data_IF_352714053414
#
_entry.id   IF_352714053414
#
_cell.length_a   1.000
_cell.length_b   1.000
_cell.length_c   1.000
_cell.angle_alpha   90.00
_cell.angle_beta   90.00
_cell.angle_gamma   90.00
#
_symmetry.space_group_name_H-M   'P 1'
#
loop_
_entity.id
_entity.type
_entity.pdbx_description
1 polymer ?
#
# COMPACT_ATOMS: atom_id res chain seq x y z
N UNK A 1 26.31 -0.33 -12.39
CA UNK A 1 25.03 -0.06 -12.49
C UNK A 1 23.74 -1.59 -11.52
N UNK A 2 23.62 -1.37 -10.87
CA UNK A 2 22.88 -2.86 -10.55
C UNK A 2 21.95 -2.90 -11.82
N UNK A 3 22.26 -4.38 -12.43
CA UNK A 3 21.70 -5.33 -13.33
C UNK A 3 20.29 -5.30 -13.24
N UNK A 4 19.67 -5.60 -11.52
CA UNK A 4 17.82 -5.93 -11.10
C UNK A 4 17.66 -4.23 -11.33
N UNK A 5 18.09 -2.64 -11.33
CA UNK A 5 17.79 -2.06 -10.80
C UNK A 5 16.80 -1.33 -12.53
N UNK A 6 15.62 -0.51 -12.11
CA UNK A 6 14.75 -0.06 -13.13
C UNK A 6 15.52 1.41 -13.35
N UNK A 7 16.23 1.63 -13.08
CA UNK A 7 17.17 2.75 -13.30
C UNK A 7 16.61 4.28 -12.55
N UNK A 8 16.86 5.44 -13.67
CA UNK A 8 16.19 6.66 -12.65
C UNK A 8 14.35 6.56 -13.13
N UNK A 9 14.10 7.62 -12.61
CA UNK A 9 12.79 6.89 -12.59
C UNK A 9 11.73 8.93 -12.42
N UNK A 10 11.31 9.15 -13.18
CA UNK A 10 10.29 10.14 -12.92
C UNK A 10 8.91 10.17 -12.88
N UNK A 11 8.03 10.83 -11.76
CA UNK A 11 7.03 11.21 -11.51
C UNK A 11 6.54 11.75 -12.71
N UNK A 12 4.86 10.92 -12.45
CA UNK A 12 4.19 11.46 -13.57
C UNK A 12 2.52 11.69 -13.01
N UNK A 13 2.12 12.83 -13.86
CA UNK A 13 0.53 13.30 -12.93
C UNK A 13 -0.11 13.02 -13.44
N UNK A 14 -1.61 12.60 -13.23
CA UNK A 14 -2.69 12.61 -13.99
C UNK A 14 -3.68 13.44 -12.84
N UNK A 15 -4.16 14.55 -13.34
CA UNK A 15 -5.44 15.02 -13.40
C UNK A 15 -6.62 15.31 -13.67
N UNK A 16 -7.58 14.91 -12.99
CA UNK A 16 -9.23 14.40 -13.51
C UNK A 16 -10.16 15.78 -12.11
N UNK A 17 -11.30 15.31 -12.57
CA UNK A 17 -12.73 15.67 -11.54
C UNK A 17 -12.44 17.42 -11.94
N UNK A 18 -11.93 17.92 -12.91
CA UNK A 18 -11.93 18.98 -13.09
C UNK A 18 -13.29 19.83 -13.88
N UNK A 19 -13.61 20.90 -13.25
CA UNK A 19 -14.88 21.54 -14.46
C UNK A 19 -16.22 20.70 -13.46
N UNK A 20 -17.45 21.09 -14.47
CA UNK A 20 -18.48 19.64 -14.17
C UNK A 20 -18.05 18.81 -13.50
N UNK A 21 -17.04 18.07 -14.01
CA UNK A 21 -16.72 16.26 -13.46
C UNK A 21 -16.39 16.80 -12.20
N UNK A 22 -16.44 16.05 -11.12
CA UNK A 22 -16.44 15.63 -9.48
C UNK A 22 -16.02 14.44 -9.13
N UNK A 23 -15.06 14.01 -8.25
CA UNK A 23 -14.88 12.69 -7.79
C UNK A 23 -15.80 12.65 -6.65
N UNK A 24 -17.07 11.96 -6.68
CA UNK A 24 -18.07 11.77 -5.54
C UNK A 24 -17.22 10.71 -4.70
N UNK A 25 -17.21 11.17 -3.24
CA UNK A 25 -16.75 10.51 -1.95
C UNK A 25 -18.06 10.02 -1.35
N UNK A 26 -17.26 8.53 -0.46
CA UNK A 26 -18.36 8.30 -0.19
C UNK A 26 -19.20 8.67 1.40
N UNK A 27 -18.39 10.26 1.83
CA UNK A 27 -18.81 10.90 2.34
C UNK A 27 -20.56 11.39 1.84
N UNK A 28 -20.52 11.36 0.73
CA UNK A 28 -21.29 12.51 -0.09
C UNK A 28 -20.91 13.73 -0.58
N UNK A 29 -19.51 13.96 -0.22
CA UNK A 29 -19.15 15.59 -0.56
C UNK A 29 -18.21 14.90 -1.98
N UNK A 30 -18.09 16.25 -2.45
CA UNK A 30 -17.49 16.19 -3.70
C UNK A 30 -15.32 16.78 -3.89
N UNK A 31 -14.51 16.03 -4.71
CA UNK A 31 -13.41 16.50 -4.62
C UNK A 31 -13.16 16.84 -6.00
N UNK A 32 -12.52 18.03 -6.02
CA UNK A 32 -12.03 18.37 -7.47
C UNK A 32 -12.00 19.63 -7.50
N UNK A 33 -10.26 20.05 -8.72
CA UNK A 33 -9.54 18.83 -9.16
C UNK A 33 -9.16 18.11 -8.20
N UNK A 34 -8.74 16.71 -9.03
CA UNK A 34 -7.85 15.63 -8.80
C UNK A 34 -6.96 15.31 -8.83
N UNK A 35 -5.64 15.11 -8.59
CA UNK A 35 -4.37 15.22 -8.78
C UNK A 35 -3.44 13.67 -8.43
N UNK A 36 -3.79 12.60 -9.14
CA UNK A 36 -2.55 11.36 -8.84
C UNK A 36 -1.15 11.62 -9.38
N UNK A 37 -0.50 11.55 -8.52
CA UNK A 37 1.20 11.28 -8.63
C UNK A 37 1.10 10.17 -8.88
N UNK A 38 2.39 8.97 -9.52
CA UNK A 38 2.30 7.90 -10.05
C UNK A 38 3.62 7.78 -10.75
N UNK A 39 4.14 6.71 -10.86
CA UNK A 39 5.24 5.77 -11.68
C UNK A 39 4.89 4.51 -12.01
N UNK A 40 5.80 4.44 -13.14
CA UNK A 40 5.61 3.32 -14.00
C UNK A 40 6.35 2.44 -14.64
N UNK A 41 7.12 1.09 -14.28
CA UNK A 41 7.91 0.34 -14.12
C UNK A 41 7.65 -0.78 -15.37
N UNK A 42 9.01 -0.68 -16.00
CA UNK A 42 8.84 -2.29 -17.12
C UNK A 42 7.90 -1.98 -18.19
N UNK A 43 7.51 -2.51 -19.44
CA UNK A 43 6.42 -2.03 -20.73
C UNK A 43 5.30 -2.92 -20.30
N UNK A 44 4.73 -2.10 -21.18
CA UNK A 44 2.90 -2.48 -20.91
C UNK A 44 3.17 -3.32 -22.75
N UNK A 45 2.80 -4.19 -22.37
CA UNK A 45 2.46 -5.28 -23.71
C UNK A 45 1.26 -4.50 -24.99
N UNK A 46 1.40 -5.03 -25.36
CA UNK A 46 0.36 -4.86 -27.12
C UNK A 46 -1.09 -4.92 -26.29
N UNK A 47 -1.81 -6.11 -26.10
CA UNK A 47 -3.37 -6.09 -25.28
C UNK A 47 -3.34 -5.86 -23.95
N UNK A 48 -2.77 -5.05 -23.69
CA UNK A 48 -2.59 -4.43 -21.96
C UNK A 48 -2.99 -5.01 -20.62
N UNK A 49 -2.15 -6.45 -20.90
CA UNK A 49 -2.85 -7.65 -19.79
C UNK A 49 -1.92 -8.07 -18.94
N UNK A 50 -0.88 -7.42 -18.90
CA UNK A 50 0.36 -7.29 -18.24
C UNK A 50 1.04 -6.42 -17.09
N UNK A 51 -0.26 -5.98 -16.70
CA UNK A 51 -0.32 -4.64 -15.74
C UNK A 51 -0.38 -5.23 -14.13
N UNK A 52 0.86 -4.93 -13.43
CA UNK A 52 0.60 -4.77 -11.87
C UNK A 52 0.09 -3.39 -11.43
N UNK A 53 -0.68 -3.07 -10.10
CA UNK A 53 -1.05 -2.47 -9.32
C UNK A 53 -0.67 -2.56 -8.08
N UNK A 54 0.58 -1.86 -8.10
CA UNK A 54 1.17 -1.59 -6.50
C UNK A 54 0.48 -0.80 -5.71
N UNK A 55 0.00 -0.46 -4.71
CA UNK A 55 -0.85 0.16 -3.44
C UNK A 55 0.34 -0.07 -2.28
N UNK A 56 0.56 1.43 -1.89
CA UNK A 56 1.82 1.92 -1.39
C UNK A 56 1.16 1.34 0.27
N UNK A 57 1.48 1.30 1.54
CA UNK A 57 1.34 1.37 3.14
C UNK A 57 1.29 2.64 3.48
N UNK A 58 1.02 2.79 4.84
CA UNK A 58 0.85 4.32 5.27
C UNK A 58 1.66 5.35 4.79
N UNK A 59 3.09 5.23 5.39
CA UNK A 59 4.04 6.11 4.51
C UNK A 59 4.55 5.89 3.19
N UNK A 60 4.80 5.13 2.32
CA UNK A 60 5.06 5.04 1.30
C UNK A 60 4.20 6.05 0.10
N UNK A 61 4.61 6.31 -0.75
CA UNK A 61 4.31 7.00 -2.23
C UNK A 61 4.49 6.12 -3.37
N UNK A 62 3.91 6.94 -4.37
CA UNK A 62 4.51 6.34 -5.56
C UNK A 62 5.93 6.30 -6.34
N UNK A 63 6.73 6.73 -5.57
CA UNK A 63 7.81 5.87 -5.65
C UNK A 63 8.26 4.49 -5.49
N UNK A 64 8.29 3.61 -5.75
CA UNK A 64 8.24 2.13 -5.82
C UNK A 64 9.50 1.04 -6.09
N UNK A 65 9.79 2.04 -7.08
CA UNK A 65 11.43 1.14 -7.42
C UNK A 65 12.16 2.65 -8.07
N UNK A 66 13.54 2.41 -8.35
CA UNK A 66 14.15 2.78 -8.98
C UNK A 66 14.94 4.39 -8.14
N UNK A 67 15.49 4.98 -8.54
CA UNK A 67 16.49 6.19 -8.40
C UNK A 67 15.17 7.77 -8.69
N UNK A 68 15.26 8.66 -8.75
CA UNK A 68 14.89 9.91 -8.61
C UNK A 68 15.95 10.65 -9.00
N UNK A 69 15.99 11.76 -9.98
CA UNK A 69 17.80 12.20 -10.37
C UNK A 69 17.96 13.13 -9.44
N UNK A 70 19.65 12.36 -9.01
CA UNK A 70 20.50 13.10 -7.97
C UNK A 70 20.09 12.50 -6.53
N UNK A 71 18.80 11.78 -6.25
CA UNK A 71 19.40 10.97 -5.36
C UNK A 71 19.64 9.53 -5.04
N UNK A 72 20.38 8.86 -3.96
CA UNK A 72 20.87 7.90 -3.50
C UNK A 72 20.15 7.25 -3.50
N UNK A 73 18.92 7.28 -2.65
CA UNK A 73 17.97 6.13 -1.80
C UNK A 73 16.81 5.86 -3.06
N UNK A 74 17.13 4.35 -2.99
CA UNK A 74 15.70 3.46 -4.44
C UNK A 74 14.26 3.78 -3.65
N UNK A 75 13.76 3.46 -4.14
CA UNK A 75 12.09 3.13 -4.11
C UNK A 75 11.82 2.68 -2.79
N UNK A 76 10.60 2.96 -2.44
CA UNK A 76 9.96 1.71 -0.64
C UNK A 76 10.23 0.43 -0.76
N UNK A 77 9.98 -0.28 -2.08
CA UNK A 77 9.86 -1.44 -2.44
C UNK A 77 10.83 -1.92 -3.66
N UNK A 78 12.16 -1.34 -3.91
CA UNK A 78 12.89 -1.43 -5.19
C UNK A 78 13.40 -3.18 -5.38
N UNK A 79 13.61 -3.43 -3.89
CA UNK A 79 13.98 -5.04 -3.83
C UNK A 79 13.17 -5.86 -4.27
N UNK A 80 11.58 -5.73 -4.38
CA UNK A 80 10.64 -6.54 -5.23
C UNK A 80 10.21 -6.07 -6.66
N UNK A 81 10.95 -4.82 -6.88
CA UNK A 81 10.32 -4.32 -8.17
C UNK A 81 11.51 -3.82 -9.05
N UNK A 82 11.53 -4.90 -10.69
CA UNK A 82 12.81 -4.95 -11.17
C UNK A 82 13.00 -5.33 -11.81
N UNK A 83 14.21 -5.59 -13.37
CA UNK A 83 14.66 -6.87 -13.62
C UNK A 83 14.57 -8.40 -13.18
N UNK A 84 13.73 -9.26 -13.32
CA UNK A 84 14.53 -10.48 -12.74
C UNK A 84 13.92 -10.64 -10.88
N UNK A 85 13.23 -9.34 -10.67
CA UNK A 85 12.96 -9.85 -8.69
C UNK A 85 11.21 -9.97 -8.90
N UNK A 86 10.61 -9.79 -7.95
CA UNK A 86 8.94 -10.57 -7.69
C UNK A 86 8.45 -10.13 -8.72
N UNK A 87 8.38 -8.90 -9.28
CA UNK A 87 7.35 -8.06 -9.64
C UNK A 87 8.03 -7.65 -11.00
N UNK A 88 8.53 -8.76 -11.72
CA UNK A 88 9.77 -8.75 -13.13
C UNK A 88 9.09 -7.78 -14.03
N UNK A 89 9.61 -6.58 -14.01
CA UNK A 89 9.78 -5.26 -15.09
C UNK A 89 9.97 -5.94 -16.58
N UNK A 90 10.83 -6.90 -16.36
CA UNK A 90 10.61 -7.54 -18.09
C UNK A 90 9.47 -8.43 -18.44
N UNK A 91 8.70 -8.48 -17.69
CA UNK A 91 7.16 -9.45 -17.57
C UNK A 91 6.25 -8.28 -17.43
N UNK A 92 5.99 -7.64 -16.82
CA UNK A 92 4.99 -6.77 -16.24
C UNK A 92 5.27 -5.51 -16.48
N UNK A 93 4.12 -4.54 -16.61
CA UNK A 93 3.94 -3.37 -16.17
C UNK A 93 3.32 -2.97 -14.86
N UNK A 94 4.15 -2.56 -13.78
CA UNK A 94 4.12 -1.87 -12.85
C UNK A 94 3.74 -0.67 -12.70
N UNK A 95 2.64 -0.51 -11.75
CA UNK A 95 1.91 1.15 -11.47
C UNK A 95 1.85 1.23 -10.27
N UNK A 96 2.58 2.24 -9.49
CA UNK A 96 2.10 2.57 -8.48
C UNK A 96 1.94 4.52 -8.27
N UNK A 97 1.06 4.71 -7.40
CA UNK A 97 0.49 5.72 -7.41
C UNK A 97 0.42 6.48 -5.53
N UNK A 98 0.87 7.60 -5.60
CA UNK A 98 0.23 8.31 -4.44
C UNK A 98 -1.40 8.40 -3.98
N UNK A 99 -2.03 8.15 -3.06
CA UNK A 99 -3.34 8.19 -2.70
C UNK A 99 -3.81 9.51 -2.78
N UNK A 100 -4.62 9.81 -2.90
CA UNK A 100 -5.34 10.87 -2.33
C UNK A 100 -5.29 11.30 -1.06
N UNK A 101 -5.67 12.14 -0.48
CA UNK A 101 -5.41 12.26 1.05
C UNK A 101 -3.30 12.39 1.75
N UNK A 102 -2.73 12.19 0.54
CA UNK A 102 -1.54 11.58 0.81
C UNK A 102 -0.85 13.13 0.58
N UNK A 103 0.85 13.20 0.65
CA UNK A 103 1.74 14.51 0.98
C UNK A 103 2.44 14.42 -0.07
N UNK A 104 2.43 13.09 -0.95
CA UNK A 104 3.76 13.01 -2.06
C UNK A 104 3.08 13.14 -3.29
N UNK A 105 2.39 14.30 -3.67
CA UNK A 105 2.35 14.38 -5.49
C UNK A 105 0.98 14.24 -5.55
N UNK A 106 -0.14 13.34 -5.32
CA UNK A 106 -1.28 13.87 -5.16
C UNK A 106 -2.08 14.56 -4.26
N UNK A 107 -3.45 14.54 -4.60
CA UNK A 107 -4.38 15.95 -4.07
C UNK A 107 -4.33 15.35 -2.70
N UNK A 108 -4.06 16.25 -1.65
CA UNK A 108 -4.37 15.60 0.12
C UNK A 108 -4.58 17.23 0.53
N UNK A 109 -4.48 16.92 1.99
CA UNK A 109 -4.76 18.47 2.94
C UNK A 109 -3.67 20.07 2.59
N UNK A 110 -2.32 19.24 2.25
CA UNK A 110 -1.64 20.17 1.94
C UNK A 110 -1.36 20.62 0.58
N UNK A 111 -2.83 19.92 -0.30
CA UNK A 111 -2.67 20.81 -1.70
C UNK A 111 -3.47 21.57 -1.49
N UNK A 112 -3.23 22.69 -3.07
CA UNK A 112 -3.65 23.96 -3.00
C UNK A 112 -5.71 23.60 -3.36
N UNK A 113 -6.63 24.43 -2.47
CA UNK A 113 -7.94 24.71 -2.81
C UNK A 113 -8.17 25.49 -3.76
N UNK A 114 -8.33 25.30 -4.63
CA UNK A 114 -8.92 26.27 -5.90
C UNK A 114 -10.19 27.40 -5.15
N UNK A 115 -10.61 26.93 -4.17
CA UNK A 115 -12.30 28.29 -3.72
C UNK A 115 -11.35 29.22 -2.96
N UNK A 116 -10.41 28.52 -2.12
CA UNK A 116 -10.22 29.38 -1.16
C UNK A 116 -8.45 30.32 -1.33
N UNK A 117 -8.08 29.66 -2.07
CA UNK A 117 -6.73 30.21 -2.21
C UNK A 117 -5.24 29.76 -1.49
N UNK A 118 -5.90 28.76 -0.61
CA UNK A 118 -4.93 28.09 0.11
C UNK A 118 -4.61 26.36 0.71
N UNK A 119 -3.66 26.14 0.92
CA UNK A 119 -3.95 24.68 1.37
C UNK A 119 -5.14 24.32 1.69
N UNK A 120 -5.73 22.95 1.90
CA UNK A 120 -7.03 22.73 2.14
C UNK A 120 -6.88 22.63 3.74
N UNK A 121 -6.24 21.83 4.19
CA UNK A 121 -5.80 21.90 5.47
C UNK A 121 -7.05 20.83 6.03
N UNK A 122 -7.86 21.10 7.11
CA UNK A 122 -9.04 20.42 7.51
C UNK A 122 -10.23 20.95 6.89
N UNK A 123 -10.10 21.63 5.47
CA UNK A 123 -11.32 21.42 4.61
C UNK A 123 -11.22 20.65 3.77
N UNK A 124 -10.12 20.07 3.46
CA UNK A 124 -10.26 18.69 2.78
C UNK A 124 -11.01 18.00 2.99
N UNK A 125 -11.96 17.18 2.71
CA UNK A 125 -13.12 15.98 2.77
C UNK A 125 -12.36 15.30 3.03
N UNK A 126 -13.43 14.08 3.81
CA UNK A 126 -12.87 12.92 4.32
C UNK A 126 -12.89 12.54 3.83
N UNK A 127 -12.12 11.05 3.63
CA UNK A 127 -11.70 10.33 2.71
C UNK A 127 -11.59 8.83 3.61
N UNK A 128 -12.14 7.84 2.26
CA UNK A 128 -12.05 6.34 2.71
C UNK A 128 -10.88 5.60 1.67
N UNK A 129 -10.58 4.26 2.38
CA UNK A 129 -9.99 3.45 1.30
C UNK A 129 -10.79 3.33 0.16
N UNK A 130 -11.97 3.24 -0.18
CA UNK A 130 -12.78 3.28 -1.31
C UNK A 130 -12.64 4.66 -2.16
N UNK A 131 -12.83 5.27 -1.74
CA UNK A 131 -12.17 6.82 -2.75
C UNK A 131 -11.09 6.80 -3.01
N UNK A 132 -9.91 6.22 -2.44
CA UNK A 132 -8.41 6.07 -2.86
C UNK A 132 -8.33 5.09 -3.85
N UNK A 133 -9.21 4.02 -3.93
CA UNK A 133 -9.34 2.80 -5.06
C UNK A 133 -10.39 3.72 -6.18
N UNK A 134 -10.96 4.59 -5.67
CA UNK A 134 -11.93 5.10 -7.08
C UNK A 134 -11.45 6.24 -7.39
N UNK A 135 -10.21 6.87 -7.11
CA UNK A 135 -9.48 7.64 -7.86
C UNK A 135 -8.24 6.90 -8.42
N UNK A 136 -7.69 5.71 -8.17
CA UNK A 136 -6.58 4.48 -8.99
C UNK A 136 -7.52 4.37 -9.92
N UNK A 137 -8.56 3.90 -9.54
CA UNK A 137 -9.42 3.91 -11.05
C UNK A 137 -9.37 4.36 -12.16
N UNK A 138 -9.74 5.77 -11.27
CA UNK A 138 -9.61 6.94 -13.12
C UNK A 138 -8.22 6.81 -13.71
N UNK A 139 -7.17 6.73 -12.53
CA UNK A 139 -5.51 6.42 -13.21
C UNK A 139 -5.56 5.28 -14.14
N UNK A 140 -5.75 4.13 -13.72
CA UNK A 140 -5.91 2.93 -14.48
C UNK A 140 -6.74 3.37 -15.75
N UNK A 141 -8.31 3.88 -16.10
CA UNK A 141 -8.80 3.97 -17.27
C UNK A 141 -8.23 4.98 -18.36
N UNK A 142 -7.39 5.82 -17.26
CA UNK A 142 -6.88 7.05 -18.33
C UNK A 142 -5.27 6.21 -19.06
N UNK A 143 -4.40 4.95 -18.65
CA UNK A 143 -3.54 4.43 -18.96
C UNK A 143 -4.49 3.28 -19.94
N UNK A 144 -5.41 3.31 -20.16
CA UNK A 144 -6.61 2.39 -20.89
C UNK A 144 -6.63 0.65 -20.72
N UNK A 145 -6.39 1.03 -18.99
CA UNK A 145 -6.32 -0.82 -18.77
C UNK A 145 -8.01 -0.89 -18.59
N UNK A 146 -8.23 -2.31 -19.06
CA UNK A 146 -9.34 -2.76 -19.14
C UNK A 146 -9.81 -3.71 -17.39
N UNK A 147 -8.26 -4.08 -17.81
CA UNK A 147 -8.19 -5.45 -16.77
C UNK A 147 -6.70 -5.86 -15.94
N UNK A 148 -6.73 -5.66 -14.71
CA UNK A 148 -4.91 -5.88 -13.71
C UNK A 148 -4.98 -6.80 -14.07
N UNK A 149 -3.71 -7.21 -13.94
CA UNK A 149 -3.14 -8.58 -14.11
C UNK A 149 -3.00 -9.03 -12.14
N UNK A 150 -2.40 -8.29 -12.07
CA UNK A 150 -2.68 -8.37 -10.45
C UNK A 150 -2.75 -7.05 -9.56
N UNK A 151 -3.55 -7.14 -8.47
CA UNK A 151 -3.17 -5.35 -7.67
C UNK A 151 -2.37 -6.47 -6.31
N UNK A 152 -1.67 -5.84 -5.75
CA UNK A 152 -1.09 -5.90 -4.30
C UNK A 152 -0.43 -4.76 -3.31
N UNK A 153 -0.33 -5.35 -2.42
CA UNK A 153 -0.01 -4.20 -1.30
C UNK A 153 -0.17 -4.67 0.15
N UNK A 154 0.79 -4.45 0.70
CA UNK A 154 0.91 -4.72 2.13
C UNK A 154 0.60 -3.64 3.54
N UNK A 155 -0.25 -3.83 4.36
CA UNK A 155 -0.35 -3.00 5.45
C UNK A 155 -2.16 -2.32 4.76
N UNK A 156 -1.75 -1.28 4.58
CA UNK A 156 -3.06 -0.12 4.08
C UNK A 156 -2.92 -0.29 2.73
N UNK A 157 -1.48 -0.93 2.14
CA UNK A 157 -1.45 -1.11 0.85
C UNK A 157 -2.54 -2.25 0.28
N UNK A 158 -2.39 -3.25 1.66
CA UNK A 158 -3.56 -4.56 1.99
C UNK A 158 -4.55 -3.77 1.44
N UNK A 159 -5.44 -3.54 1.95
CA UNK A 159 -6.66 -2.90 2.63
C UNK A 159 -7.15 -2.28 1.01
N UNK A 160 -6.08 -1.35 0.36
CA UNK A 160 -6.26 -0.87 -0.95
C UNK A 160 -6.97 -2.18 -2.08
N UNK A 161 -5.64 -3.18 -1.93
CA UNK A 161 -5.66 -4.42 -2.87
C UNK A 161 -6.97 -5.37 -2.49
N UNK A 162 -7.56 -5.32 -1.41
CA UNK A 162 -8.73 -6.10 -0.90
C UNK A 162 -10.19 -5.43 -1.31
N UNK A 163 -9.94 -3.90 -1.54
CA UNK A 163 -10.71 -2.73 -1.74
C UNK A 163 -11.10 -2.91 -3.45
N UNK A 164 -10.29 -3.12 -3.65
CA UNK A 164 -9.90 -2.84 -5.59
C UNK A 164 -10.69 -4.63 -6.44
N UNK A 165 -9.85 -5.81 -5.18
CA UNK A 165 -11.16 -6.74 -5.54
C UNK A 165 -12.18 -6.78 -5.49
N UNK A 166 -12.97 -6.30 -4.16
CA UNK A 166 -13.90 -6.12 -3.85
C UNK A 166 -15.15 -5.11 -4.65
N UNK A 167 -14.90 -4.16 -4.99
CA UNK A 167 -15.54 -3.18 -5.94
C UNK A 167 -15.38 -3.66 -7.35
N UNK A 168 -14.46 -3.72 -7.65
CA UNK A 168 -14.25 -4.08 -9.56
C UNK A 168 -13.43 -5.28 -9.67
N UNK A 169 -14.32 -6.89 -8.97
CA UNK A 169 -14.09 -8.16 -9.32
C UNK A 169 -13.62 -8.34 -10.48
N UNK A 170 -14.54 -7.98 -11.59
CA UNK A 170 -13.95 -8.01 -13.34
C UNK A 170 -13.00 -7.56 -13.47
N UNK A 171 -12.34 -6.63 -13.11
CA UNK A 171 -11.18 -5.60 -13.43
C UNK A 171 -9.99 -6.36 -12.80
N UNK A 172 -10.01 -7.59 -11.81
CA UNK A 172 -8.81 -8.03 -11.29
C UNK A 172 -8.73 -9.59 -11.47
N UNK A 173 -7.91 -9.84 -12.07
CA UNK A 173 -7.56 -11.16 -12.56
C UNK A 173 -6.73 -11.85 -10.72
N UNK A 174 -5.47 -11.14 -10.53
CA UNK A 174 -5.63 -11.40 -8.81
C UNK A 174 -4.80 -10.17 -7.88
N UNK A 175 -4.98 -10.93 -6.83
CA UNK A 175 -5.00 -9.88 -5.76
C UNK A 175 -4.00 -10.50 -5.01
N UNK A 176 -3.08 -9.55 -4.12
CA UNK A 176 -1.84 -9.98 -3.10
C UNK A 176 -2.19 -8.90 -1.99
N UNK A 177 -2.87 -9.37 -1.23
CA UNK A 177 -3.30 -9.02 0.43
C UNK A 177 -2.34 -9.29 1.31
N UNK A 178 -1.03 -8.63 1.69
CA UNK A 178 0.01 -8.71 2.64
C UNK A 178 -0.34 -8.10 3.79
N UNK A 179 -0.18 -8.98 4.77
CA UNK A 179 -0.09 -8.69 6.09
C UNK A 179 -0.93 -7.20 6.38
N UNK A 180 -2.23 -7.64 5.82
CA UNK A 180 -3.79 -6.76 5.99
C UNK A 180 -4.64 -7.53 6.91
N UNK A 181 -5.96 -6.56 6.88
CA UNK A 181 -7.12 -7.18 7.76
C UNK A 181 -8.20 -6.70 6.84
N UNK A 182 -9.30 -7.25 6.57
CA UNK A 182 -10.70 -7.09 6.06
C UNK A 182 -11.32 -5.66 6.70
N UNK A 183 -10.84 -5.27 8.10
CA UNK A 183 -10.77 -4.42 9.12
C UNK A 183 -9.67 -4.42 10.46
N UNK A 184 -9.88 -3.10 10.78
CA UNK A 184 -9.07 -2.78 11.89
C UNK A 184 -9.76 -3.62 13.13
N UNK A 185 -9.05 -3.98 14.31
CA UNK A 185 -9.30 -4.43 15.40
C UNK A 185 -9.37 -3.10 16.09
N UNK A 186 -9.73 -3.41 17.56
CA UNK A 186 -9.58 -2.52 18.52
C UNK A 186 -8.38 -1.56 19.29
N UNK A 187 -7.16 -2.47 19.01
CA UNK A 187 -5.86 -2.38 18.87
C UNK A 187 -5.24 -1.44 18.63
N UNK A 188 -5.22 -1.57 16.70
CA UNK A 188 -5.09 -0.98 15.53
C UNK A 188 -5.44 0.59 15.43
N UNK A 189 -6.82 0.50 15.82
CA UNK A 189 -7.50 1.73 16.30
C UNK A 189 -7.44 3.00 17.23
N UNK A 190 -6.75 2.10 18.16
CA UNK A 190 -6.28 2.69 19.21
C UNK A 190 -4.65 3.21 19.07
N UNK A 191 -3.71 2.75 18.20
CA UNK A 191 -2.66 3.18 18.46
C UNK A 191 -3.01 4.52 17.04
N UNK A 192 -3.97 4.43 15.90
CA UNK A 192 -4.03 5.19 15.33
C UNK A 192 -4.72 6.39 16.03
N UNK A 193 -5.54 6.57 16.93
CA UNK A 193 -5.66 7.40 17.48
C UNK A 193 -4.90 8.30 18.25
N UNK A 194 -3.88 7.55 19.01
CA UNK A 194 -2.84 8.14 19.58
C UNK A 194 -2.24 8.59 19.24
N UNK A 195 -1.53 8.50 17.70
CA UNK A 195 -1.19 9.07 16.79
C UNK A 195 -1.73 10.35 16.82
N UNK A 196 -2.87 10.24 16.30
CA UNK A 196 -3.70 11.54 15.77
C UNK A 196 -3.74 12.56 16.61
N UNK A 197 -4.13 11.97 18.71
CA UNK A 197 -3.98 12.68 19.57
C UNK A 197 -2.83 13.63 19.40
N UNK A 198 -1.23 12.40 18.98
CA UNK A 198 -0.17 13.29 19.62
C UNK A 198 0.56 14.37 18.54
N UNK A 199 -0.47 14.74 17.61
CA UNK A 199 -0.53 15.60 16.49
C UNK A 199 -1.09 16.96 16.71
N UNK A 200 -2.42 16.40 17.53
CA UNK A 200 -3.54 17.45 17.68
C UNK A 200 -3.33 17.94 18.62
N UNK A 201 -2.31 17.90 19.77
CA UNK A 201 -2.00 18.13 21.06
C UNK A 201 -0.77 19.52 20.99
N UNK A 202 -0.28 19.29 19.44
CA UNK A 202 0.76 19.88 19.51
C UNK A 202 0.29 21.55 19.24
N UNK A 203 1.05 22.27 20.04
CA UNK A 203 0.37 23.96 19.95
C UNK A 203 0.62 24.32 17.93
N UNK A 204 1.74 23.83 17.40
CA UNK A 204 2.22 23.95 16.41
C UNK A 204 0.64 23.67 15.04
N UNK A 205 0.54 22.65 15.60
CA UNK A 205 -1.05 22.17 14.59
C UNK A 205 -1.60 23.05 14.37
N UNK A 206 -2.40 24.24 15.43
CA UNK A 206 -2.94 24.91 14.55
C UNK A 206 -4.45 24.84 14.36
N UNK A 207 -5.14 23.66 14.94
CA UNK A 207 -6.32 22.85 13.90
C UNK A 207 -6.29 22.77 12.76
N UNK A 208 -5.06 21.93 12.69
CA UNK A 208 -4.63 21.94 10.91
C UNK A 208 -4.35 23.13 10.35
N UNK A 209 -4.16 24.42 10.49
CA UNK A 209 -4.07 25.45 9.75
C UNK A 209 -2.22 26.30 9.94
N UNK A 210 -1.41 24.96 10.43
CA UNK A 210 -0.45 25.18 10.13
C UNK A 210 0.76 25.62 9.12
N UNK A 211 0.26 25.63 7.71
CA UNK A 211 0.97 25.47 6.23
C UNK A 211 1.70 27.15 6.48
N UNK A 212 1.13 28.07 7.04
CA UNK A 212 1.59 29.42 6.95
C UNK A 212 2.78 29.85 8.01
N UNK A 213 2.86 28.93 8.95
CA UNK A 213 3.68 28.54 10.20
C UNK A 213 4.97 27.67 10.94
N UNK A 214 4.88 26.66 10.33
CA UNK A 214 5.67 25.35 10.08
C UNK A 214 4.88 24.32 10.60
N UNK A 215 5.25 22.75 10.22
CA UNK A 215 4.40 21.82 10.69
C UNK A 215 4.53 21.91 12.44
N UNK A 216 3.70 21.05 12.87
CA UNK A 216 3.63 20.07 14.30
C UNK A 216 4.79 19.51 14.37
N UNK A 217 6.04 19.40 14.31
CA UNK A 217 7.39 18.24 14.12
C UNK A 217 7.23 17.37 15.36
N UNK A 218 6.79 18.03 16.64
CA UNK A 218 7.05 17.60 18.03
C UNK A 218 5.89 16.18 17.80
N UNK A 219 4.77 16.75 17.31
CA UNK A 219 3.33 15.95 17.67
C UNK A 219 3.81 14.92 16.83
N UNK A 220 3.89 15.26 15.37
CA UNK A 220 4.13 14.15 14.24
C UNK A 220 5.36 13.05 14.38
N UNK A 221 6.65 14.04 15.11
CA UNK A 221 7.30 13.16 15.43
C UNK A 221 7.33 11.79 16.20
N UNK A 222 6.36 12.16 17.47
CA UNK A 222 6.06 11.37 18.36
C UNK A 222 4.72 10.28 17.66
N UNK A 223 4.00 11.09 16.66
CA UNK A 223 3.35 9.84 16.16
C UNK A 223 4.02 9.05 15.64
N UNK A 224 4.79 9.39 14.82
CA UNK A 224 6.25 8.41 14.02
C UNK A 224 6.82 7.86 15.07
N UNK A 225 7.40 7.42 16.20
CA UNK A 225 7.75 6.58 17.09
C UNK A 225 6.76 5.99 17.76
N UNK A 226 5.64 6.05 18.25
CA UNK A 226 4.72 5.25 17.94
C UNK A 226 4.53 3.83 16.88
N UNK A 227 4.65 4.66 15.83
CA UNK A 227 3.97 4.05 14.57
C UNK A 227 5.45 3.04 14.69
N UNK A 228 6.69 3.42 14.40
CA UNK A 228 7.90 2.62 14.65
C UNK A 228 7.89 1.67 15.45
N UNK A 229 7.66 1.63 16.67
CA UNK A 229 7.50 0.64 17.69
C UNK A 229 6.58 0.02 17.33
N UNK A 230 5.27 0.20 16.78
CA UNK A 230 4.12 -0.89 16.41
C UNK A 230 4.97 -2.46 15.59
N UNK A 231 5.68 -1.60 14.24
CA UNK A 231 6.36 -1.94 13.09
C UNK A 231 7.25 -3.17 13.68
N UNK A 232 8.00 -3.06 14.19
CA UNK A 232 8.91 -4.09 15.23
C UNK A 232 8.83 -5.16 15.85
N UNK A 233 9.27 -6.30 15.81
CA UNK A 233 8.14 -7.62 16.68
C UNK A 233 9.94 -7.02 18.43
N UNK A 234 9.06 -7.88 19.19
CA UNK A 234 9.38 -7.75 20.50
C UNK A 234 11.21 -8.55 20.27
N UNK A 235 11.09 -9.63 19.43
CA UNK A 235 12.38 -10.00 19.69
C UNK A 235 13.44 -9.25 18.67
N UNK A 236 12.86 -8.37 17.47
CA UNK A 236 13.86 -7.33 17.02
C UNK A 236 14.14 -6.35 17.71
N UNK A 237 12.99 -5.74 18.46
CA UNK A 237 13.77 -4.85 19.73
C UNK A 237 14.53 -5.17 20.44
N UNK A 238 14.60 -6.63 21.21
CA UNK A 238 15.60 -7.24 22.22
C UNK A 238 17.34 -6.98 21.25
N UNK A 239 17.23 -7.74 19.78
CA UNK A 239 18.39 -8.20 19.05
C UNK A 239 19.01 -6.98 18.97
N UNK A 240 18.42 -6.01 18.63
CA UNK A 240 18.70 -4.71 17.90
C UNK A 240 19.07 -3.65 19.08
N UNK A 241 18.39 -3.16 20.48
CA UNK A 241 18.86 -2.50 21.51
C UNK A 241 19.03 -2.98 22.93
N UNK A 242 18.41 -4.21 23.10
CA UNK A 242 17.98 -4.66 24.33
C UNK A 242 17.83 -3.49 25.16
N UNK A 243 18.99 -3.58 26.31
CA UNK A 243 19.56 -2.74 27.35
C UNK A 243 20.60 -1.78 27.06
N UNK A 244 20.67 -1.30 25.71
CA UNK A 244 22.24 -1.10 25.55
C UNK A 244 22.20 0.53 26.23
N UNK A 245 23.18 1.14 26.56
CA UNK A 245 23.00 2.58 26.93
C UNK A 245 24.58 3.25 25.75
N UNK A 246 24.12 4.39 25.41
CA UNK A 246 24.22 5.52 24.61
C UNK A 246 26.23 5.56 24.78
N UNK A 247 26.07 5.99 26.06
CA UNK A 247 26.96 6.37 26.59
C UNK A 247 28.24 5.41 27.54
N UNK A 248 27.19 4.36 28.02
CA UNK A 248 27.84 3.46 28.96
C UNK A 248 26.79 4.25 30.60
N UNK A 249 26.31 5.30 30.81
CA UNK A 249 26.29 5.50 32.19
C UNK A 249 24.55 6.15 32.30
N UNK A 250 24.01 6.45 33.40
CA UNK A 250 22.98 7.02 33.33
C UNK A 250 22.88 8.46 33.51
N UNK A 251 22.55 9.40 32.82
CA UNK A 251 22.75 10.70 32.88
C UNK A 251 21.33 11.63 33.79
N UNK A 252 20.44 10.37 34.25
CA UNK A 252 19.57 11.14 35.87
C UNK A 252 18.41 12.21 35.01
N UNK A 253 18.01 12.17 34.01
CA UNK A 253 18.09 13.21 33.18
C UNK A 253 16.89 12.89 32.34
N UNK A 254 16.16 13.61 31.19
CA UNK A 254 15.45 13.55 30.27
C UNK A 254 16.26 13.12 28.68
N UNK A 255 17.57 13.35 28.97
CA UNK A 255 18.39 12.78 27.78
C UNK A 255 18.25 11.36 27.34
N UNK A 256 18.10 11.23 26.29
CA UNK A 256 18.57 9.54 25.58
C UNK A 256 19.56 9.16 26.13
N UNK A 257 19.36 8.21 27.36
CA UNK A 257 20.56 6.95 27.82
C UNK A 257 20.69 5.43 27.30
N UNK A 258 19.60 5.66 26.45
CA UNK A 258 19.25 4.09 26.17
C UNK A 258 19.44 4.27 24.69
N UNK A 259 20.25 3.16 23.75
CA UNK A 259 19.77 3.17 22.12
C UNK A 259 18.81 3.39 21.22
N UNK A 260 17.88 2.70 21.70
CA UNK A 260 16.49 2.72 21.44
C UNK A 260 15.70 4.03 21.40
N UNK A 261 16.12 5.02 22.55
CA UNK A 261 15.56 6.24 22.80
C UNK A 261 16.04 7.02 21.79
N UNK A 262 17.52 6.91 21.20
CA UNK A 262 17.88 8.15 20.46
C UNK A 262 17.64 7.39 19.08
N UNK A 263 17.52 6.30 18.59
CA UNK A 263 16.82 5.87 17.57
C UNK A 263 15.56 6.19 17.42
N UNK A 264 14.35 6.37 18.35
CA UNK A 264 13.55 6.25 17.82
C UNK A 264 13.12 8.08 17.58
N UNK A 265 13.88 9.18 18.14
CA UNK A 265 13.95 10.40 18.16
C UNK A 265 14.77 10.45 16.63
N UNK A 266 15.84 9.80 16.22
CA UNK A 266 16.26 10.03 15.07
C UNK A 266 15.35 9.76 13.94
N UNK A 267 14.37 8.65 13.84
CA UNK A 267 13.32 8.21 13.31
C UNK A 267 12.14 9.23 13.15
N UNK A 268 11.83 9.79 14.32
CA UNK A 268 10.78 10.82 14.14
C UNK A 268 10.85 12.00 13.47
N UNK A 269 12.39 12.60 13.48
CA UNK A 269 13.65 13.64 13.19
C UNK A 269 13.17 13.48 11.63
N UNK A 270 13.59 12.36 11.03
CA UNK A 270 13.38 12.47 9.69
C UNK A 270 12.13 12.04 8.90
N UNK A 271 11.07 11.26 9.74
CA UNK A 271 9.99 11.60 9.23
C UNK A 271 9.07 12.68 9.14
N UNK A 272 9.36 13.94 9.76
CA UNK A 272 8.48 15.14 10.23
C UNK A 272 9.31 16.01 8.62
N UNK A 273 10.21 15.81 7.97
CA UNK A 273 10.87 16.51 7.06
C UNK A 273 10.19 16.24 5.65
N UNK A 274 9.70 14.44 5.44
CA UNK A 274 9.23 14.16 4.03
C UNK A 274 7.51 14.09 4.61
N UNK A 275 6.77 14.33 5.45
CA UNK A 275 5.30 13.80 5.47
C UNK A 275 4.34 14.75 6.30
N UNK A 276 3.39 15.45 5.70
CA UNK A 276 2.45 16.34 6.04
C UNK A 276 1.95 15.73 7.86
N UNK A 277 1.25 16.72 8.43
CA UNK A 277 0.70 15.72 9.40
C UNK A 277 -0.95 15.63 9.48
N UNK A 278 -1.41 16.92 8.60
CA UNK A 278 -3.11 16.67 8.24
C UNK A 278 -2.78 15.30 7.68
N UNK A 279 -1.93 14.80 6.75
CA UNK A 279 -2.25 13.99 6.03
C UNK A 279 -1.91 12.35 6.22
N UNK A 280 -1.40 12.17 7.15
CA UNK A 280 -1.53 11.50 8.51
C UNK A 280 -2.17 11.34 9.39
N UNK A 281 -3.50 12.18 9.68
CA UNK A 281 -4.59 11.71 10.24
C UNK A 281 -5.70 11.36 9.06
N UNK A 282 -5.85 12.21 8.26
CA UNK A 282 -6.75 11.53 6.90
C UNK A 282 -6.64 9.74 6.70
N UNK A 283 -4.92 9.31 6.35
CA UNK A 283 -5.01 8.37 6.03
C UNK A 283 -5.06 7.34 7.16
N UNK A 284 -4.80 7.30 8.42
CA UNK A 284 -4.90 6.79 9.46
C UNK A 284 -6.77 6.66 9.78
N UNK A 285 -7.23 7.73 9.69
CA UNK A 285 -8.66 7.80 10.12
C UNK A 285 -9.34 7.06 8.81
N UNK A 286 -9.01 6.82 7.29
CA UNK A 286 -9.55 6.29 6.52
C UNK A 286 -9.32 4.90 6.67
N UNK A 287 -8.42 4.47 7.23
CA UNK A 287 -7.80 2.76 7.49
C UNK A 287 -8.58 2.41 8.51
N UNK A 288 -8.98 3.44 10.36
CA UNK A 288 -9.83 2.83 10.80
C UNK A 288 -11.47 2.89 10.36
N UNK A 289 -12.04 3.63 9.13
CA UNK A 289 -13.19 3.22 8.07
C UNK A 289 -13.13 2.11 7.93
N UNK A 290 -12.03 1.88 7.09
CA UNK A 290 -12.04 0.95 6.27
C UNK A 290 -12.92 -0.80 6.88
N UNK A 291 -13.16 -1.11 6.31
CA UNK A 291 -14.46 -2.76 6.75
C UNK A 291 -15.36 -3.21 5.67
N UNK A 292 -14.45 -4.47 5.49
CA UNK A 292 -15.08 -5.62 4.51
C UNK A 292 -15.42 -7.10 4.69
N UNK A 293 -15.21 -6.33 6.62
CA UNK A 293 -15.63 -8.02 7.66
C UNK A 293 -17.45 -7.78 6.96
N UNK A 294 -18.10 -8.73 7.80
CA UNK A 294 -19.54 -9.48 8.29
C UNK A 294 -20.49 -9.18 6.28
N UNK A 295 -19.74 -9.37 5.30
CA UNK A 295 -20.35 -9.91 4.00
C UNK A 295 -20.43 -8.76 2.94
N UNK A 296 -19.67 -7.82 3.95
CA UNK A 296 -19.11 -6.70 3.23
C UNK A 296 -17.94 -6.62 2.06
N UNK A 297 -17.10 -7.37 2.00
CA UNK A 297 -16.44 -8.34 1.04
C UNK A 297 -16.83 -8.59 -0.33
N UNK A 298 -16.97 -8.09 -1.45
CA UNK A 298 -17.43 -8.92 -2.34
C UNK A 298 -19.08 -8.83 -2.42
N UNK A 299 -19.66 -7.79 -2.42
CA UNK A 299 -20.91 -7.76 -1.92
C UNK A 299 -21.84 -7.95 -3.20
N UNK A 300 -22.77 -9.13 -3.34
CA UNK A 300 -23.91 -9.08 -4.10
C UNK A 300 -22.75 -9.77 -5.51
N UNK A 301 -21.73 -10.05 -5.35
CA UNK A 301 -20.89 -11.10 -6.15
C UNK A 301 -21.12 -12.35 -6.40
N UNK A 302 -22.27 -13.37 -7.19
CA UNK A 302 -22.25 -14.67 -7.15
C UNK A 302 -20.99 -15.23 -7.02
N UNK A 303 -20.02 -15.13 -8.76
CA UNK A 303 -18.73 -15.46 -8.29
C UNK A 303 -17.96 -14.39 -9.13
N UNK A 304 -16.17 -14.86 -8.73
CA UNK A 304 -15.39 -14.26 -9.40
C UNK A 304 -14.44 -15.33 -9.73
N UNK A 305 -13.69 -14.63 -11.13
CA UNK A 305 -12.84 -15.29 -11.32
C UNK A 305 -11.13 -14.83 -10.67
N UNK A 306 -11.26 -14.03 -9.84
CA UNK A 306 -9.93 -13.34 -9.25
C UNK A 306 -9.39 -14.11 -8.39
N UNK A 307 -8.00 -14.72 -8.33
CA UNK A 307 -7.23 -15.90 -7.50
C UNK A 307 -6.13 -15.03 -6.64
N UNK A 308 -6.20 -15.62 -5.38
CA UNK A 308 -5.93 -14.58 -4.30
C UNK A 308 -4.53 -15.01 -3.58
N UNK A 309 -3.75 -14.67 -3.32
CA UNK A 309 -3.00 -14.82 -2.75
C UNK A 309 -2.13 -14.10 -1.24
N UNK A 310 -2.81 -14.48 -0.03
CA UNK A 310 -2.78 -14.09 1.25
C UNK A 310 -0.88 -14.16 1.74
N UNK A 311 -0.43 -13.43 2.41
CA UNK A 311 0.23 -13.52 2.81
C UNK A 311 0.53 -12.82 4.13
N UNK A 312 0.87 -13.59 5.11
CA UNK A 312 1.07 -13.00 6.30
C UNK A 312 1.99 -13.62 6.79
N UNK A 313 2.75 -12.78 8.29
CA UNK A 313 4.29 -12.76 9.06
C UNK A 313 4.01 -13.91 10.25
N UNK A 314 4.28 -14.15 10.58
CA UNK A 314 4.45 -14.83 11.78
C UNK A 314 5.08 -14.11 13.10
N UNK A 315 5.50 -13.41 13.00
CA UNK A 315 5.79 -11.91 14.37
C UNK A 315 5.14 -10.66 14.01
N UNK A 316 4.43 -10.58 13.03
CA UNK A 316 3.62 -9.52 12.94
C UNK A 316 2.29 -9.40 13.30
N UNK A 317 2.67 -8.56 14.94
CA UNK A 317 1.73 -8.36 15.97
C UNK A 317 0.87 -7.08 15.66
N UNK A 318 0.66 -6.16 14.57
CA UNK A 318 0.21 -5.13 14.55
C UNK A 318 -1.05 -5.71 13.14
N UNK A 319 -0.70 -6.44 12.15
CA UNK A 319 -1.69 -7.26 10.96
C UNK A 319 -1.45 -8.91 11.52
N UNK A 320 -1.70 -9.56 12.92
CA UNK A 320 -1.37 -10.97 12.92
C UNK A 320 -1.91 -11.73 12.03
N UNK A 321 -1.27 -12.91 11.78
CA UNK A 321 -1.93 -14.07 11.14
C UNK A 321 -3.26 -14.51 11.02
N UNK A 322 -4.12 -14.37 12.08
CA UNK A 322 -5.24 -14.64 12.50
C UNK A 322 -6.19 -13.79 11.67
N UNK A 323 -5.79 -12.52 11.03
CA UNK A 323 -6.30 -11.33 10.28
C UNK A 323 -6.77 -12.31 8.98
N UNK A 324 -5.44 -12.22 8.64
CA UNK A 324 -4.93 -12.47 7.05
C UNK A 324 -5.57 -14.30 7.08
N UNK A 325 -5.45 -15.01 8.07
CA UNK A 325 -6.23 -16.21 7.92
C UNK A 325 -8.17 -15.91 7.76
N UNK A 326 -8.43 -14.74 8.46
CA UNK A 326 -10.08 -14.38 8.63
C UNK A 326 -10.14 -13.98 6.78
N UNK A 327 -9.61 -13.46 6.47
CA UNK A 327 -9.33 -13.31 4.26
C UNK A 327 -9.72 -14.75 3.80
N UNK A 328 -8.70 -15.41 4.25
CA UNK A 328 -8.99 -16.61 3.42
C UNK A 328 -9.38 -17.89 4.12
N UNK A 329 -10.49 -17.68 5.25
CA UNK A 329 -11.33 -18.46 5.25
C UNK A 329 -12.72 -17.90 4.90
N UNK A 330 -13.24 -16.18 4.52
CA UNK A 330 -14.61 -15.80 3.87
C UNK A 330 -14.11 -16.10 2.17
N UNK A 331 -12.90 -16.13 1.78
CA UNK A 331 -12.75 -16.54 0.38
C UNK A 331 -13.33 -17.83 0.26
N UNK A 332 -12.70 -19.09 0.81
CA UNK A 332 -12.96 -20.51 1.07
C UNK A 332 -13.96 -20.76 1.02
N UNK A 333 -15.55 -19.87 1.93
CA UNK A 333 -16.54 -20.18 2.13
C UNK A 333 -16.86 -19.47 1.03
N UNK A 334 -16.89 -18.76 0.17
CA UNK A 334 -17.36 -18.15 -1.27
C UNK A 334 -16.91 -18.96 -2.26
N UNK A 335 -16.09 -20.39 -2.12
CA UNK A 335 -15.53 -20.85 -3.14
C UNK A 335 -14.52 -20.00 -3.82
N UNK A 336 -13.93 -19.39 -3.44
CA UNK A 336 -12.99 -17.78 -4.65
C UNK A 336 -11.64 -18.78 -4.01
N UNK A 337 -10.72 -18.99 -5.51
CA UNK A 337 -9.56 -19.64 -5.45
C UNK A 337 -8.75 -19.04 -4.04
N UNK A 338 -7.72 -19.05 -3.37
CA UNK A 338 -6.96 -18.86 -2.26
C UNK A 338 -5.93 -19.09 -1.96
N UNK A 339 -4.97 -19.11 -2.07
CA UNK A 339 -3.61 -19.63 -1.40
C UNK A 339 -3.24 -18.76 -0.40
N UNK A 340 -2.46 -19.54 0.72
CA UNK A 340 -2.07 -18.62 1.67
C UNK A 340 -0.67 -19.06 1.91
N UNK A 341 0.28 -18.02 2.63
CA UNK A 341 1.17 -18.63 3.34
C UNK A 341 1.59 -17.69 4.95
N UNK A 342 1.96 -18.02 5.30
CA UNK A 342 2.58 -17.55 6.88
C UNK A 342 3.64 -17.52 6.89
N UNK A 343 4.32 -16.20 6.38
CA UNK A 343 6.20 -16.62 6.54
C UNK A 343 6.74 -16.60 7.79
N UNK A 344 7.87 -17.39 7.95
CA UNK A 344 8.66 -17.17 9.06
C UNK A 344 9.36 -16.15 9.11
N UNK A 345 9.36 -14.97 9.99
CA UNK A 345 10.37 -13.94 9.98
C UNK A 345 9.84 -13.62 11.36
N UNK A 346 11.26 -12.36 11.74
CA UNK A 346 11.55 -11.87 13.11
C UNK A 346 11.20 -10.49 13.09
N UNK A 347 10.73 -10.14 11.80
CA UNK A 347 10.92 -8.39 12.02
C UNK A 347 9.39 -7.43 12.21
N UNK A 348 8.45 -8.09 12.61
CA UNK A 348 7.28 -7.84 12.75
C UNK A 348 6.60 -7.29 11.72
N UNK A 349 5.87 -6.23 11.41
CA UNK A 349 5.22 -5.91 10.51
C UNK A 349 6.06 -5.47 9.35
N UNK A 350 6.96 -4.36 9.49
CA UNK A 350 7.52 -4.17 8.52
C UNK A 350 8.67 -5.87 7.46
N UNK A 351 8.32 -6.98 8.07
CA UNK A 351 8.59 -8.01 7.53
C UNK A 351 8.55 -7.93 6.15
N UNK A 352 6.77 -7.31 5.29
CA UNK A 352 6.73 -7.24 3.91
C UNK A 352 7.93 -6.74 2.97
N UNK A 353 9.30 -5.74 3.63
CA UNK A 353 9.70 -4.85 3.07
C UNK A 353 11.27 -5.39 3.05
N UNK A 354 11.46 -6.26 4.08
CA UNK A 354 12.52 -7.04 4.22
C UNK A 354 12.68 -8.50 3.97
N UNK A 355 11.77 -9.59 3.87
CA UNK A 355 11.89 -10.78 3.39
C UNK A 355 11.57 -10.94 2.15
N UNK A 356 12.16 -10.61 1.55
CA UNK A 356 12.65 -9.98 -0.01
C UNK A 356 12.50 -11.67 -0.93
N UNK A 357 13.40 -12.71 -0.67
CA UNK A 357 14.18 -13.61 -1.10
C UNK A 357 12.76 -14.74 -0.89
N UNK A 358 12.02 -14.88 0.27
CA UNK A 358 10.87 -16.13 0.33
C UNK A 358 9.79 -15.55 -0.57
N UNK A 359 9.67 -13.89 -0.29
CA UNK A 359 8.38 -13.33 -0.88
C UNK A 359 8.30 -13.58 -2.21
N UNK A 360 9.85 -13.11 -3.12
CA UNK A 360 10.09 -13.31 -4.55
C UNK A 360 9.75 -14.64 -4.96
N UNK A 361 10.52 -15.66 -4.32
CA UNK A 361 9.99 -16.98 -4.81
C UNK A 361 8.58 -17.29 -4.74
N UNK A 362 7.86 -16.97 -3.93
CA UNK A 362 6.32 -17.69 -3.55
C UNK A 362 5.35 -16.62 -4.50
N UNK A 363 5.97 -15.22 -4.95
CA UNK A 363 4.81 -14.44 -5.70
C UNK A 363 5.03 -14.65 -7.31
N UNK A 364 6.23 -14.96 -7.61
CA UNK A 364 7.02 -15.33 -8.72
C UNK A 364 5.92 -16.46 -9.23
N UNK A 365 6.31 -17.35 -8.56
CA UNK A 365 5.70 -18.58 -8.69
C UNK A 365 4.26 -18.60 -8.76
N UNK A 366 2.96 -17.65 -7.94
CA UNK A 366 1.66 -17.41 -7.71
C UNK A 366 1.26 -17.04 -9.26
N UNK A 367 2.71 -15.55 -9.80
CA UNK A 367 1.91 -15.09 -11.06
C UNK A 367 2.48 -15.62 -12.06
N UNK A 368 3.45 -16.28 -11.88
CA UNK A 368 3.92 -17.43 -13.31
C UNK A 368 2.84 -18.45 -14.07
N UNK A 369 2.07 -19.43 -12.32
CA UNK A 369 1.16 -19.81 -12.84
C UNK A 369 -0.48 -19.24 -13.12
N UNK A 370 -0.59 -18.23 -12.87
CA UNK A 370 -1.43 -17.42 -13.58
C UNK A 370 -1.50 -16.79 -14.89
N UNK A 371 -0.60 -16.64 -14.81
CA UNK A 371 0.39 -15.97 -16.63
C UNK A 371 0.23 -17.39 -17.63
N UNK A 372 0.55 -18.82 -16.98
CA UNK A 372 0.44 -19.98 -17.34
C UNK A 372 -1.00 -20.34 -18.36
N UNK A 373 -1.81 -19.77 -16.93
CA UNK A 373 -3.17 -20.67 -17.32
C UNK A 373 -4.23 -19.37 -18.45
N UNK A 374 -3.09 -18.40 -19.00
CA UNK A 374 -3.88 -17.29 -19.91
C UNK A 374 -3.35 -18.16 -21.39
N UNK A 375 -2.08 -18.37 -20.77
CA UNK A 375 -1.47 -19.12 -22.63
C UNK A 375 -2.84 -19.75 -23.28
N UNK A 376 -2.73 -20.23 -24.68
CA UNK A 376 -3.93 -21.29 -25.26
C UNK A 376 -2.91 -22.51 -24.90
N UNK A 377 -3.72 -23.50 -24.02
CA UNK A 377 -3.09 -24.54 -24.14
C UNK A 377 -2.87 -25.17 -25.41
N UNK A 378 -1.75 -25.62 -25.91
CA UNK A 378 -1.01 -26.56 -26.57
C UNK A 378 -2.28 -27.56 -26.56
N UNK A 379 -3.08 -27.53 -27.07
CA UNK A 379 -3.73 -29.04 -28.20
C UNK A 379 -2.78 -29.81 -28.52
N UNK A 380 -2.33 -30.72 -28.14
CA UNK A 380 -1.33 -31.48 -28.98
C UNK A 380 -1.96 -31.68 -30.10
N UNK A 381 -1.13 -31.63 -31.56
CA UNK A 381 -1.67 -31.88 -32.67
C UNK A 381 -2.13 -33.38 -32.24
N UNK A 382 -2.97 -34.25 -32.53
CA UNK A 382 -3.42 -35.48 -32.00
C UNK A 382 -4.64 -35.79 -31.75
N UNK A 383 -5.64 -35.60 -31.18
CA UNK A 383 -6.53 -35.66 -31.42
C UNK A 383 -8.02 -35.47 -32.56
N UNK A 384 -7.37 -34.41 -33.88
CA UNK A 384 -8.32 -34.66 -34.93
C UNK A 384 -8.12 -35.49 -35.52
N UNK A 385 -7.49 -36.57 -35.48
CA UNK A 385 -7.62 -38.20 -36.04
C UNK A 385 -8.84 -39.37 -35.34
N UNK A 386 -9.80 -38.84 -34.74
CA UNK A 386 -10.95 -39.64 -33.78
C UNK A 386 -11.94 -39.56 -34.30
N UNK A 387 -12.61 -38.55 -34.64
CA UNK A 387 -13.75 -37.92 -34.88
C UNK A 387 -14.28 -38.09 -36.93
N UNK A 388 -13.22 -38.49 -37.57
CA UNK A 388 -13.52 -38.93 -38.58
C UNK A 388 -13.29 -40.29 -38.96
N UNK A 389 -13.71 -41.21 -38.21
CA UNK A 389 -13.62 -42.57 -38.53
C UNK A 389 -15.07 -43.45 -38.13
N UNK A 390 -15.80 -42.20 -37.28
CA UNK A 390 -17.59 -43.09 -37.04
C UNK A 390 -18.65 -42.29 -37.94
N UNK A 391 -17.60 -41.97 -39.31
CA UNK A 391 -18.78 -41.57 -40.34
C UNK A 391 -18.48 -42.36 -41.92
N UNK A 392 -18.72 -43.67 -41.55
CA UNK A 392 -18.86 -44.37 -42.79
C UNK A 392 -20.28 -45.49 -42.43
#
# INVERSE_FOLDING_TARGET
MDINSVGTVEPQYFTFAAGTDQLLLESGRTLGPVTLAYETYGRLNANRSNVILVCHALSGDAHAAGFHPGETAPGWWDAMIGPGKAFDTEQYFVVCSNVIGGCKGSTGPSSFNPQTGKPYALDFPMITIADMVNAQRRLIDFLGIGKLFCVVGGSMGGMQALQWASAYPDRVRAAIPMATALKQSPQQIAFDEVIRQSIMADPDWRKGNYYEHGQPNKGLAVARMIGHITFMSDQSMEEKFSRKLKNGNYSFTFADDFEVEGYLRYRGDNFVKRFDANSYLYITKAMDYFDLSDGLFLPGVKATKTRFFVISFTSDWLYPPYQSQEIVRLLKRRRIAATYCDLKSTYGHDAFLVEVEEETRLISSFLGNIKASLSPQFVPAGEERLLRSIAK
#
